data_IF_691107135027
#
_entry.id   IF_691107135027
#
_cell.length_a   1.000
_cell.length_b   1.000
_cell.length_c   1.000
_cell.angle_alpha   90.00
_cell.angle_beta   90.00
_cell.angle_gamma   90.00
#
_symmetry.space_group_name_H-M   'P 1'
#
loop_
_entity.id
_entity.type
_entity.pdbx_description
1 polymer ?
#
# COMPACT_ATOMS: atom_id res chain seq x y z
N UNK A 1 16.58 -10.69 -10.81
CA UNK A 1 15.79 -9.93 -9.33
C UNK A 1 16.37 -8.50 -10.22
N UNK A 2 15.87 -7.86 -10.23
CA UNK A 2 16.02 -6.27 -10.67
C UNK A 2 16.52 -5.58 -9.90
N UNK A 3 17.05 -4.25 -9.44
CA UNK A 3 17.96 -3.99 -8.06
C UNK A 3 17.08 -3.52 -8.06
N UNK A 4 17.35 -2.37 -6.35
CA UNK A 4 16.50 -1.80 -5.35
C UNK A 4 16.14 -0.49 -6.42
N UNK A 5 16.87 0.24 -6.78
CA UNK A 5 16.60 1.51 -8.02
C UNK A 5 15.76 1.24 -9.28
N UNK A 6 15.61 -0.24 -9.68
CA UNK A 6 14.86 -0.39 -11.01
C UNK A 6 13.03 -0.52 -9.99
N UNK A 7 13.32 -1.59 -8.57
CA UNK A 7 12.14 -1.67 -8.46
C UNK A 7 11.30 -0.05 -7.29
N UNK A 8 12.46 0.70 -6.94
CA UNK A 8 11.77 1.88 -6.94
C UNK A 8 11.10 3.08 -7.94
N UNK A 9 11.01 2.28 -9.10
CA UNK A 9 10.54 3.29 -9.86
C UNK A 9 9.32 2.56 -10.53
N UNK A 10 8.79 1.68 -9.88
CA UNK A 10 7.45 0.72 -10.33
C UNK A 10 6.70 0.85 -8.63
N UNK A 11 6.79 1.29 -7.88
CA UNK A 11 6.24 2.49 -6.84
C UNK A 11 6.40 3.88 -6.74
N UNK A 12 5.55 4.37 -6.24
CA UNK A 12 5.57 5.94 -5.89
C UNK A 12 4.79 5.80 -4.35
N UNK A 13 5.88 6.49 -3.55
CA UNK A 13 5.39 6.69 -2.34
C UNK A 13 5.23 8.19 -1.52
N UNK A 14 4.38 8.86 -1.38
CA UNK A 14 4.27 10.32 -1.22
C UNK A 14 3.73 11.10 0.12
N UNK A 15 3.45 12.20 0.64
CA UNK A 15 2.79 12.40 1.88
C UNK A 15 2.40 13.75 0.72
N UNK A 16 1.03 13.84 0.73
CA UNK A 16 0.26 14.96 0.29
C UNK A 16 0.03 16.13 1.47
N UNK A 17 -0.62 17.23 0.57
CA UNK A 17 -0.48 18.17 1.38
C UNK A 17 -2.14 17.87 2.61
N UNK A 18 -2.79 16.98 2.48
CA UNK A 18 -3.61 16.75 3.04
C UNK A 18 -3.40 15.62 4.45
N UNK A 19 -1.91 15.35 4.23
CA UNK A 19 -1.74 13.91 5.36
C UNK A 19 -2.10 13.21 4.82
N UNK A 20 -2.17 12.72 3.77
CA UNK A 20 -2.54 11.60 3.22
C UNK A 20 -1.18 10.94 2.56
N UNK A 21 -1.17 9.40 3.36
CA UNK A 21 0.41 8.97 2.42
C UNK A 21 -0.21 8.31 1.28
N UNK A 22 0.14 8.47 -0.16
CA UNK A 22 -0.05 8.43 -1.34
C UNK A 22 0.44 6.99 -1.63
N UNK A 23 0.38 5.75 -2.33
CA UNK A 23 1.01 4.52 -2.30
C UNK A 23 0.63 4.14 -3.68
N UNK A 24 1.35 4.55 -4.58
CA UNK A 24 0.57 3.78 -5.97
C UNK A 24 1.83 2.96 -6.41
N UNK A 25 1.57 1.78 -6.63
CA UNK A 25 1.97 0.41 -7.88
C UNK A 25 1.89 1.21 -9.51
N UNK A 26 3.10 1.14 -9.70
CA UNK A 26 2.88 1.33 -11.73
C UNK A 26 3.43 0.40 -12.29
N UNK A 27 4.03 -0.31 -11.59
CA UNK A 27 4.06 -1.77 -12.81
C UNK A 27 4.44 -2.87 -11.43
N UNK A 28 3.36 -4.04 -12.09
CA UNK A 28 3.36 -5.34 -11.68
C UNK A 28 4.86 -5.98 -11.43
N UNK A 29 4.97 -6.73 -10.35
CA UNK A 29 6.06 -7.25 -10.40
C UNK A 29 5.83 -8.82 -10.27
N UNK A 30 5.90 -9.48 -11.21
CA UNK A 30 5.36 -11.06 -11.83
C UNK A 30 6.78 -12.00 -10.81
N UNK A 31 7.65 -11.61 -10.90
CA UNK A 31 8.73 -12.45 -10.30
C UNK A 31 8.45 -12.14 -8.82
N UNK A 32 8.68 -13.45 -8.28
CA UNK A 32 8.43 -13.53 -7.10
C UNK A 32 9.44 -13.20 -5.51
N UNK A 33 10.90 -13.30 -6.66
CA UNK A 33 11.72 -12.29 -5.97
C UNK A 33 11.58 -10.89 -5.73
N UNK A 34 11.49 -10.16 -7.19
CA UNK A 34 11.28 -8.76 -7.34
C UNK A 34 10.14 -8.58 -6.70
N UNK A 35 8.80 -9.11 -6.51
CA UNK A 35 7.59 -8.84 -5.65
C UNK A 35 8.02 -9.15 -4.33
N UNK A 36 8.83 -9.66 -3.82
CA UNK A 36 8.98 -9.67 -2.50
C UNK A 36 9.75 -8.36 -1.68
N UNK A 37 10.73 -8.39 -2.51
CA UNK A 37 11.79 -6.65 -2.09
C UNK A 37 11.14 -5.42 -2.24
N UNK A 38 10.30 -5.73 -3.70
CA UNK A 38 8.47 -4.45 -3.81
C UNK A 38 8.37 -4.23 -2.48
N UNK A 39 8.02 -5.07 -2.09
CA UNK A 39 7.20 -5.21 -0.79
C UNK A 39 7.48 -4.89 0.59
N UNK A 40 9.19 -4.83 0.59
CA UNK A 40 9.92 -4.90 1.64
C UNK A 40 10.32 -3.42 1.65
N UNK A 41 10.71 -2.63 0.34
CA UNK A 41 10.62 -1.35 -0.26
C UNK A 41 9.44 -0.53 0.75
N UNK A 42 8.15 -0.77 0.07
CA UNK A 42 7.12 -0.36 0.41
C UNK A 42 7.03 -0.05 1.76
N UNK A 43 7.79 -0.83 2.73
CA UNK A 43 7.17 -1.13 4.22
C UNK A 43 8.77 -0.04 4.66
N UNK A 44 9.25 -0.13 3.85
CA UNK A 44 10.55 0.91 4.20
C UNK A 44 10.16 2.27 4.05
N UNK A 45 9.84 2.64 3.03
CA UNK A 45 9.63 4.07 2.66
C UNK A 45 8.04 4.27 3.49
N UNK A 46 7.09 3.70 4.21
CA UNK A 46 6.02 4.00 5.08
C UNK A 46 6.57 4.08 6.05
N UNK A 47 7.67 3.15 6.83
CA UNK A 47 7.87 3.46 8.11
C UNK A 47 9.05 5.01 7.99
N UNK A 48 9.56 5.12 7.16
CA UNK A 48 10.39 6.60 6.59
C UNK A 48 9.14 7.82 6.74
N UNK A 49 8.01 7.77 6.08
CA UNK A 49 7.57 8.98 6.21
C UNK A 49 6.93 8.88 7.49
N UNK A 50 6.35 7.79 7.92
CA UNK A 50 5.87 8.15 9.83
C UNK A 50 6.93 8.56 10.50
N UNK A 51 8.54 7.92 10.45
CA UNK A 51 9.35 8.24 11.61
C UNK A 51 9.90 9.82 11.46
N UNK A 52 9.66 10.61 10.08
CA UNK A 52 9.83 11.78 9.51
C UNK A 52 8.85 12.70 10.52
N UNK A 53 7.58 12.22 10.97
CA UNK A 53 6.71 13.07 11.34
C UNK A 53 6.30 12.35 12.87
N UNK A 54 6.96 12.53 13.88
CA UNK A 54 6.82 11.70 15.07
C UNK A 54 5.16 12.70 15.93
N UNK A 55 4.48 11.32 16.15
CA UNK A 55 3.58 11.67 16.79
C UNK A 55 2.11 12.39 16.01
N UNK A 56 2.13 12.22 14.64
CA UNK A 56 0.98 12.42 13.61
C UNK A 56 0.65 10.98 13.08
N UNK A 57 -0.47 11.59 12.85
CA UNK A 57 -1.23 10.52 11.99
C UNK A 57 -2.01 10.73 10.68
N UNK A 58 -1.80 9.49 9.96
CA UNK A 58 -2.11 9.25 8.72
C UNK A 58 -3.33 8.84 8.21
N UNK A 59 -4.12 9.19 6.83
CA UNK A 59 -4.57 8.53 6.04
C UNK A 59 -3.53 7.51 4.81
N UNK A 60 -3.70 6.26 4.40
CA UNK A 60 -3.36 6.34 3.73
C UNK A 60 -4.04 5.67 2.15
N UNK A 61 -3.43 6.11 0.98
CA UNK A 61 -4.20 5.29 -0.38
C UNK A 61 -3.78 4.40 -1.09
N UNK A 62 -3.87 3.64 -1.08
CA UNK A 62 -3.10 2.37 -1.75
C UNK A 62 -3.85 2.50 -3.16
N UNK A 63 -2.89 2.84 -4.26
CA UNK A 63 -3.58 2.95 -5.69
C UNK A 63 -3.11 2.05 -6.67
N UNK A 64 -3.52 1.48 -7.30
CA UNK A 64 -3.28 -0.03 -7.78
C UNK A 64 -3.99 0.20 -9.25
N UNK A 65 -4.56 0.87 -10.00
CA UNK A 65 -5.27 1.18 -10.84
C UNK A 65 -4.59 0.96 -12.21
N UNK A 66 -2.54 1.54 -11.74
CA UNK A 66 -2.04 1.58 -12.84
C UNK A 66 -1.35 0.10 -13.26
N UNK A 67 -1.37 -0.61 -12.38
CA UNK A 67 -1.35 -2.45 -12.71
C UNK A 67 -2.80 -3.04 -13.50
N UNK A 68 -3.92 -2.46 -13.30
CA UNK A 68 -4.97 -2.25 -13.76
C UNK A 68 -5.38 -4.38 -13.19
N UNK A 69 -5.44 -5.15 -13.80
CA UNK A 69 -5.97 -7.15 -13.57
C UNK A 69 -4.34 -7.16 -12.96
N UNK A 70 -3.41 -7.19 -13.49
CA UNK A 70 -2.39 -7.93 -13.29
C UNK A 70 -2.00 -7.61 -11.75
N UNK A 71 -2.20 -9.05 -10.97
CA UNK A 71 -2.19 -9.03 -9.38
C UNK A 71 -0.84 -10.31 -9.07
N UNK A 72 -0.20 -10.55 -9.12
CA UNK A 72 0.92 -11.49 -8.56
C UNK A 72 1.16 -10.95 -7.08
N UNK A 73 0.80 -11.35 -5.93
CA UNK A 73 1.85 -11.66 -4.75
C UNK A 73 1.92 -12.83 -4.03
N UNK A 74 3.66 -13.01 -4.11
CA UNK A 74 4.03 -14.19 -3.84
C UNK A 74 3.78 -14.39 -1.84
N UNK A 75 4.18 -15.68 -2.14
CA UNK A 75 3.61 -16.24 -0.12
C UNK A 75 4.34 -15.64 0.26
N UNK A 76 5.64 -15.45 -0.08
CA UNK A 76 7.19 -14.23 1.11
C UNK A 76 6.46 -13.53 1.14
N UNK A 77 5.68 -12.47 0.10
CA UNK A 77 5.36 -11.53 0.25
C UNK A 77 4.05 -11.22 1.17
N UNK A 78 3.47 -12.37 1.08
CA UNK A 78 2.01 -12.02 2.19
C UNK A 78 2.76 -12.48 3.44
N UNK A 79 3.89 -12.93 3.50
CA UNK A 79 4.48 -13.62 4.98
C UNK A 79 5.02 -12.26 5.39
N UNK A 80 5.86 -11.40 4.83
CA UNK A 80 6.52 -10.22 4.64
C UNK A 80 5.33 -9.11 5.78
N UNK A 81 4.38 -8.84 4.93
CA UNK A 81 3.01 -8.26 5.30
C UNK A 81 2.67 -8.59 6.91
N UNK A 82 2.43 -9.43 6.77
CA UNK A 82 1.67 -10.44 7.86
C UNK A 82 2.84 -9.97 9.05
N UNK A 83 4.11 -9.90 9.15
CA UNK A 83 4.79 -9.68 9.84
C UNK A 83 5.71 -8.45 10.20
N UNK A 84 4.85 -7.36 9.11
CA UNK A 84 5.17 -6.00 9.15
C UNK A 84 4.80 -5.28 10.26
N UNK A 85 5.39 -4.67 11.01
CA UNK A 85 5.18 -3.44 12.18
C UNK A 85 3.97 -3.34 11.92
N UNK A 86 3.05 -2.94 12.66
CA UNK A 86 1.32 -2.01 13.00
C UNK A 86 2.16 -0.88 12.91
N UNK A 87 1.56 -0.01 11.95
CA UNK A 87 1.67 1.25 11.66
C UNK A 87 0.39 1.98 12.15
N UNK A 88 0.47 2.06 13.88
CA UNK A 88 -0.10 2.60 14.20
C UNK A 88 -0.50 4.23 14.38
N UNK A 89 0.09 4.39 13.26
CA UNK A 89 -0.16 6.00 13.16
C UNK A 89 -1.35 5.89 11.85
N UNK A 90 -1.73 4.86 10.90
CA UNK A 90 -2.06 4.99 9.90
C UNK A 90 -3.99 4.53 10.70
N UNK A 91 -4.73 5.64 10.36
CA UNK A 91 -6.19 5.90 10.90
C UNK A 91 -6.88 4.90 9.90
N UNK A 92 -7.34 5.44 8.59
CA UNK A 92 -7.70 4.73 7.29
C UNK A 92 -7.02 4.46 6.44
N UNK A 93 -6.99 3.40 5.54
CA UNK A 93 -6.32 2.87 4.25
C UNK A 93 -7.75 2.72 3.41
N UNK A 94 -7.50 3.70 2.64
CA UNK A 94 -8.46 3.04 1.22
C UNK A 94 -7.43 2.57 0.20
N UNK A 95 -8.26 1.72 -0.89
CA UNK A 95 -7.32 0.97 -1.64
C UNK A 95 -8.40 0.80 -3.07
N UNK A 96 -7.64 1.34 -4.31
CA UNK A 96 -8.05 1.22 -5.24
C UNK A 96 -8.10 0.86 -6.47
N UNK A 97 -8.97 0.09 -7.01
CA UNK A 97 -8.54 -0.74 -7.68
C UNK A 97 -9.56 -1.67 -8.67
N UNK A 98 -9.58 -1.29 -9.91
CA UNK A 98 -10.66 -1.69 -11.21
C UNK A 98 -10.38 -3.36 -11.14
N UNK A 99 -9.67 -3.96 -10.21
CA UNK A 99 -10.19 -5.64 -10.29
C UNK A 99 -10.56 -6.36 -9.27
N UNK A 100 -11.64 -6.61 -9.14
CA UNK A 100 -12.29 -7.25 -7.92
C UNK A 100 -11.92 -8.75 -7.19
N UNK A 101 -10.73 -8.77 -7.87
CA UNK A 101 -9.79 -9.80 -7.14
C UNK A 101 -8.26 -9.74 -6.70
N UNK A 102 -8.51 -8.12 -6.41
CA UNK A 102 -8.24 -7.69 -5.49
C UNK A 102 -8.17 -6.99 -3.81
N UNK A 103 -9.38 -7.65 -3.89
CA UNK A 103 -10.49 -8.12 -2.12
C UNK A 103 -9.47 -8.96 -1.72
N UNK A 104 -8.12 -9.61 -1.74
CA UNK A 104 -7.59 -10.45 -1.15
C UNK A 104 -6.37 -9.33 -0.64
N UNK A 105 -5.95 -8.83 -2.10
CA UNK A 105 -4.56 -7.39 -0.76
C UNK A 105 -5.38 -6.99 0.24
N UNK A 106 -6.35 -6.26 0.03
CA UNK A 106 -7.16 -5.40 0.92
C UNK A 106 -7.03 -6.29 2.43
N UNK A 107 -7.86 -7.60 2.38
CA UNK A 107 -7.69 -8.70 3.59
C UNK A 107 -6.14 -8.14 3.93
N UNK A 108 -5.12 -8.76 3.16
CA UNK A 108 -4.06 -8.95 4.04
C UNK A 108 -3.31 -7.63 4.57
N UNK A 109 -3.82 -6.40 4.15
CA UNK A 109 -3.56 -5.18 4.72
C UNK A 109 -4.49 -5.07 6.14
N UNK A 110 -5.79 -4.90 6.22
CA UNK A 110 -6.39 -5.05 6.94
C UNK A 110 -5.83 -6.13 8.65
N UNK A 111 -5.60 -6.69 8.10
CA UNK A 111 -4.65 -7.64 8.92
C UNK A 111 -3.19 -7.36 9.95
N UNK A 112 -2.80 -6.30 9.10
CA UNK A 112 -0.64 -5.62 9.02
C UNK A 112 -1.60 -4.47 9.90
N UNK A 113 -2.53 -3.91 9.80
CA UNK A 113 -3.19 -2.29 10.50
C UNK A 113 -3.78 -2.74 11.68
N UNK A 114 -4.59 -3.98 11.59
CA UNK A 114 -5.16 -4.42 13.22
C UNK A 114 -6.51 -4.18 13.20
N UNK A 115 -7.06 -3.49 12.24
CA UNK A 115 -8.19 -2.32 12.09
C UNK A 115 -8.85 -2.38 11.05
N UNK A 116 -9.76 -3.68 10.97
CA UNK A 116 -10.35 -4.02 9.61
C UNK A 116 -11.56 -3.13 9.46
N UNK A 117 -12.20 -2.46 10.33
CA UNK A 117 -12.90 -1.09 10.07
C UNK A 117 -12.34 -0.16 9.33
N UNK A 118 -11.35 0.14 9.57
CA UNK A 118 -10.43 1.22 8.73
C UNK A 118 -9.95 0.90 7.38
N UNK A 119 -9.97 -0.26 6.97
CA UNK A 119 -9.57 -0.34 5.75
C UNK A 119 -10.60 -0.51 4.69
N UNK A 120 -11.11 0.27 3.43
CA UNK A 120 -12.03 0.18 2.83
C UNK A 120 -11.59 -0.16 1.07
N UNK A 121 -12.32 -1.18 0.36
CA UNK A 121 -11.73 -0.86 -1.11
C UNK A 121 -12.67 0.06 -1.73
N UNK A 122 -12.73 0.77 -2.97
CA UNK A 122 -13.05 1.33 -4.01
C UNK A 122 -12.85 1.35 -5.70
N UNK A 123 -13.49 1.25 -6.40
CA UNK A 123 -13.92 1.33 -7.62
C UNK A 123 -12.89 2.88 -8.35
N UNK A 124 -13.13 3.90 -7.56
CA UNK A 124 -13.03 5.14 -7.87
C UNK A 124 -11.66 5.94 -6.77
N UNK A 125 -10.81 6.24 -7.42
CA UNK A 125 -9.86 7.17 -6.46
C UNK A 125 -10.34 8.51 -6.25
N UNK A 126 -11.62 9.16 -6.76
CA UNK A 126 -12.12 10.47 -6.24
C UNK A 126 -12.89 9.94 -5.13
N UNK A 127 -13.87 8.87 -4.94
CA UNK A 127 -14.65 8.47 -3.76
C UNK A 127 -13.50 7.92 -2.41
N UNK A 128 -12.30 7.06 -2.66
CA UNK A 128 -11.37 7.11 -1.71
C UNK A 128 -10.71 8.24 -1.67
N UNK A 129 -10.82 9.29 -1.55
CA UNK A 129 -9.78 10.34 -1.29
C UNK A 129 -11.09 11.10 -0.49
N UNK A 130 -12.34 11.89 -0.71
CA UNK A 130 -13.44 11.54 -0.05
C UNK A 130 -13.59 11.45 1.09
N UNK A 131 -13.97 9.69 0.96
CA UNK A 131 -14.02 9.01 2.63
C UNK A 131 -12.49 9.15 3.63
N UNK A 132 -11.13 9.14 2.87
CA UNK A 132 -10.25 9.41 3.90
C UNK A 132 -9.97 10.62 4.23
N UNK A 133 -10.66 11.71 3.69
CA UNK A 133 -10.80 13.33 4.36
C UNK A 133 -12.01 13.71 5.02
N UNK A 134 -12.84 12.62 5.21
CA UNK A 134 -14.06 12.72 6.52
C UNK A 134 -13.54 11.95 7.46
#
# INVERSE_FOLDING_TARGET
MKSDQELLKTIQIDLDENEIINLVYLEDQLDPDNNTRQVELMIEGLAEIVSKHPGKKFNLLADLTPIGSGTYMSDRSKEILARAPVFKELLKIAVVSESFLMKTVVLTISIVTGKSESVKWFDNKEEALEWLKK
#
